data_IF_963055933652
#
_entry.id   IF_963055933652
#
_cell.length_a   1.000
_cell.length_b   1.000
_cell.length_c   1.000
_cell.angle_alpha   90.00
_cell.angle_beta   90.00
_cell.angle_gamma   90.00
#
_symmetry.space_group_name_H-M   'P 1'
#
loop_
_entity.id
_entity.type
_entity.pdbx_description
1 polymer ?
#
# COMPACT_ATOMS: atom_id res chain seq x y z
N UNK A 1 14.08 7.07 7.20
CA UNK A 1 13.86 5.61 6.42
C UNK A 1 13.33 5.19 7.38
N UNK A 2 13.20 4.99 8.97
CA UNK A 2 12.37 4.42 9.53
C UNK A 2 11.17 5.30 9.40
N UNK A 3 10.90 6.78 9.93
CA UNK A 3 9.98 7.79 9.84
C UNK A 3 9.18 7.71 8.41
N UNK A 4 10.10 6.96 7.60
CA UNK A 4 9.29 7.06 6.04
C UNK A 4 8.34 6.03 5.91
N UNK A 5 8.79 4.96 6.52
CA UNK A 5 8.32 3.76 6.21
C UNK A 5 6.82 3.54 6.77
N UNK A 6 7.16 3.98 8.45
CA UNK A 6 6.11 4.24 9.06
C UNK A 6 4.62 5.12 8.26
N UNK A 7 5.31 6.40 7.72
CA UNK A 7 4.22 7.02 6.95
C UNK A 7 3.93 6.19 5.99
N UNK A 8 4.41 5.86 5.16
CA UNK A 8 3.67 4.82 4.02
C UNK A 8 3.24 3.53 4.22
N UNK A 9 3.14 3.32 5.81
CA UNK A 9 2.17 2.11 6.73
C UNK A 9 1.13 3.05 6.89
N UNK A 10 1.19 3.91 7.26
CA UNK A 10 -0.10 5.14 7.74
C UNK A 10 -0.91 5.34 6.78
N UNK A 11 -0.23 5.53 5.38
CA UNK A 11 -1.39 6.16 4.51
C UNK A 11 -1.92 5.09 3.54
N UNK A 12 -1.33 4.15 4.17
CA UNK A 12 -2.05 2.98 3.21
C UNK A 12 -3.15 2.08 4.12
N UNK A 13 -3.09 2.07 5.02
CA UNK A 13 -3.94 1.85 6.39
C UNK A 13 -5.21 3.03 6.07
N UNK A 14 -4.96 4.09 5.99
CA UNK A 14 -5.90 5.16 5.75
C UNK A 14 -6.92 5.02 4.65
N UNK A 15 -6.32 4.95 3.41
CA UNK A 15 -6.25 4.45 1.85
C UNK A 15 -6.95 2.70 2.32
N UNK A 16 -7.01 1.84 2.89
CA UNK A 16 -7.56 0.91 2.84
C UNK A 16 -8.72 0.70 3.86
N UNK A 17 -8.66 1.87 4.78
CA UNK A 17 -9.97 2.40 5.66
C UNK A 17 -11.20 3.05 5.06
N UNK A 18 -10.27 4.11 4.07
CA UNK A 18 -11.34 4.86 2.98
C UNK A 18 -11.97 4.14 1.84
N UNK A 19 -11.17 3.05 1.66
CA UNK A 19 -11.59 2.02 0.29
C UNK A 19 -13.15 1.29 1.22
N UNK A 20 -12.90 0.57 1.99
CA UNK A 20 -13.48 -0.09 2.63
C UNK A 20 -14.78 0.46 3.38
N UNK A 21 -14.59 1.89 4.32
CA UNK A 21 -16.37 2.71 4.26
C UNK A 21 -16.57 3.17 2.95
N UNK A 22 -15.79 3.80 1.63
CA UNK A 22 -16.70 3.61 0.40
C UNK A 22 -17.31 2.62 -0.10
N UNK A 23 -16.80 1.54 -0.18
CA UNK A 23 -17.74 0.38 -0.80
C UNK A 23 -18.82 0.12 0.13
N UNK A 24 -19.21 0.18 1.74
CA UNK A 24 -19.97 0.26 2.49
C UNK A 24 -21.25 1.06 1.94
N UNK A 25 -20.87 2.24 2.11
CA UNK A 25 -21.46 3.66 1.86
C UNK A 25 -22.27 3.40 0.24
N UNK A 26 -21.52 2.57 -0.91
CA UNK A 26 -22.18 2.73 -2.37
C UNK A 26 -23.15 1.07 -2.24
N UNK A 27 -22.85 0.32 -1.62
CA UNK A 27 -23.62 -0.38 -1.21
C UNK A 27 -25.12 -0.10 -0.65
N UNK A 28 -25.06 0.91 0.17
CA UNK A 28 -26.16 1.35 0.92
C UNK A 28 -26.66 2.61 0.95
N UNK A 29 -26.44 3.40 -0.17
CA UNK A 29 -26.80 4.56 -0.83
C UNK A 29 -26.09 5.06 -2.15
N UNK A 30 -27.41 4.87 -2.46
CA UNK A 30 -26.85 5.19 -4.27
C UNK A 30 -26.93 6.67 -4.93
N UNK A 31 -26.62 7.67 -4.03
CA UNK A 31 -26.63 8.92 -4.27
C UNK A 31 -24.99 9.37 -5.01
N UNK A 32 -25.37 9.62 -6.18
CA UNK A 32 -23.83 9.92 -6.96
C UNK A 32 -22.80 11.20 -6.61
N UNK A 33 -23.69 11.67 -5.44
CA UNK A 33 -22.84 13.18 -4.63
C UNK A 33 -21.54 11.94 -3.97
N UNK A 34 -22.26 10.90 -2.93
CA UNK A 34 -21.13 9.67 -2.27
C UNK A 34 -19.92 9.78 -3.41
N UNK A 35 -20.08 8.74 -4.76
CA UNK A 35 -19.63 8.65 -5.46
C UNK A 35 -18.50 9.66 -6.08
N UNK A 36 -18.74 11.25 -6.45
CA UNK A 36 -17.47 12.22 -6.60
C UNK A 36 -16.67 11.90 -5.58
N UNK A 37 -17.33 12.40 -4.51
CA UNK A 37 -16.35 12.34 -3.02
C UNK A 37 -15.40 11.47 -2.76
N UNK A 38 -15.77 10.07 -3.24
CA UNK A 38 -14.78 8.42 -3.09
C UNK A 38 -14.13 9.21 -4.05
N UNK A 39 -14.54 9.35 -5.19
CA UNK A 39 -13.51 9.23 -6.05
C UNK A 39 -12.08 10.44 -5.68
N UNK A 40 -12.90 11.39 -4.93
CA UNK A 40 -11.90 12.81 -5.59
C UNK A 40 -10.89 12.07 -3.57
N UNK A 41 -11.12 11.73 -3.29
CA UNK A 41 -10.58 10.73 -1.75
C UNK A 41 -9.53 10.10 -2.64
N UNK A 42 -10.02 9.58 -3.59
CA UNK A 42 -8.89 8.05 -3.85
C UNK A 42 -7.92 8.76 -4.73
N UNK A 43 -8.47 9.54 -5.47
CA UNK A 43 -7.15 10.49 -6.27
C UNK A 43 -6.05 11.16 -5.01
N UNK A 44 -6.71 11.64 -4.07
CA UNK A 44 -5.53 12.16 -3.31
C UNK A 44 -4.58 11.64 -2.31
N UNK A 45 -5.38 10.29 -1.96
CA UNK A 45 -4.95 8.77 -1.27
C UNK A 45 -3.83 8.70 -2.00
N UNK A 46 -3.98 8.33 -3.20
CA UNK A 46 -3.19 7.75 -4.74
C UNK A 46 -2.29 8.46 -4.75
N UNK A 47 -2.15 9.75 -4.70
CA UNK A 47 -1.38 10.72 -4.66
C UNK A 47 -0.38 10.86 -3.83
N UNK A 48 -0.65 10.94 -2.23
CA UNK A 48 0.30 10.91 -1.31
C UNK A 48 0.70 9.82 -1.24
N UNK A 49 0.35 8.73 -1.52
CA UNK A 49 0.49 7.11 -1.48
C UNK A 49 2.30 7.24 -2.15
N UNK A 50 1.44 7.59 -3.53
CA UNK A 50 3.23 7.50 -4.19
C UNK A 50 4.10 8.82 -3.68
N UNK A 51 4.14 9.54 -3.39
CA UNK A 51 4.92 10.80 -2.90
C UNK A 51 5.52 10.21 -1.68
N UNK A 52 4.93 9.45 -0.28
CA UNK A 52 5.43 9.23 0.48
C UNK A 52 6.15 7.68 -0.32
N UNK A 53 5.81 6.95 -0.86
CA UNK A 53 6.75 5.70 -1.48
C UNK A 53 7.78 5.87 -2.10
N UNK A 54 7.71 7.03 -3.03
CA UNK A 54 8.72 7.33 -3.65
C UNK A 54 9.94 7.81 -2.83
N UNK A 55 9.73 8.96 -1.88
CA UNK A 55 10.15 9.53 -0.86
C UNK A 55 10.81 8.21 -0.28
N UNK A 56 10.69 7.42 0.54
CA UNK A 56 10.94 6.02 0.65
C UNK A 56 11.87 5.16 -0.10
N UNK A 57 11.21 5.25 -1.31
CA UNK A 57 12.62 4.34 -2.59
C UNK A 57 13.90 5.36 -2.42
N UNK A 58 13.69 6.87 -2.26
CA UNK A 58 14.99 7.38 -2.74
C UNK A 58 15.89 7.15 -1.29
N UNK A 59 15.11 7.29 -0.18
CA UNK A 59 15.91 6.98 1.08
C UNK A 59 16.42 5.88 1.41
N UNK A 60 16.01 4.74 0.53
CA UNK A 60 16.04 3.15 0.64
C UNK A 60 17.37 3.19 -0.11
N UNK A 61 17.50 3.62 -1.57
CA UNK A 61 18.64 3.80 -2.12
C UNK A 61 19.83 4.66 -1.59
N UNK A 62 19.75 5.32 -1.22
CA UNK A 62 20.92 6.25 -0.62
C UNK A 62 21.33 5.63 0.48
N UNK A 63 20.91 5.43 1.45
CA UNK A 63 21.28 4.06 2.71
C UNK A 63 21.81 2.84 1.92
N UNK A 64 21.21 2.17 1.30
CA UNK A 64 22.21 1.51 0.04
C UNK A 64 23.44 1.10 -0.34
N UNK A 65 23.28 3.12 -0.70
CA UNK A 65 24.85 3.14 -1.33
C UNK A 65 25.86 3.30 -0.13
N UNK A 66 24.97 4.52 0.91
CA UNK A 66 26.38 4.45 2.19
C UNK A 66 26.11 3.96 3.59
N UNK A 67 25.31 2.93 3.51
CA UNK A 67 25.67 1.74 4.64
C UNK A 67 26.71 0.55 4.07
N UNK A 68 27.45 -0.45 4.47
CA UNK A 68 27.64 -1.65 4.91
C UNK A 68 27.56 -2.79 5.76
N UNK A 69 27.16 -3.66 5.13
CA UNK A 69 26.93 -4.97 5.93
C UNK A 69 25.07 -4.90 6.21
N UNK A 70 25.07 -4.94 6.94
CA UNK A 70 23.68 -5.31 7.70
C UNK A 70 22.42 -3.83 7.55
N UNK A 71 23.58 -2.68 7.31
CA UNK A 71 22.34 -1.61 7.20
C UNK A 71 22.12 -1.89 5.77
N UNK A 72 23.08 -2.31 4.74
CA UNK A 72 23.04 -2.33 3.49
C UNK A 72 21.85 -2.97 2.94
N UNK A 73 21.88 -4.39 3.47
CA UNK A 73 20.49 -5.21 3.45
C UNK A 73 19.53 -4.89 3.98
N UNK A 74 19.27 -4.01 5.27
CA UNK A 74 18.17 -3.09 5.49
C UNK A 74 17.16 -2.40 4.39
N UNK A 75 18.26 -1.77 3.41
CA UNK A 75 17.99 -0.87 2.94
C UNK A 75 17.33 -1.33 1.61
N UNK A 76 17.92 -2.47 1.31
CA UNK A 76 17.68 -3.35 0.02
C UNK A 76 16.37 -4.21 0.12
N UNK A 77 16.17 -4.38 1.38
CA UNK A 77 14.77 -5.05 1.77
C UNK A 77 13.84 -4.16 1.57
N UNK A 78 14.01 -2.84 2.21
CA UNK A 78 12.47 -1.77 1.65
C UNK A 78 12.89 -1.39 0.50
N UNK A 79 13.43 -1.43 -0.16
CA UNK A 79 13.13 -0.87 -2.21
C UNK A 79 12.69 -2.24 -2.82
N UNK A 80 13.45 -3.48 -2.38
CA UNK A 80 12.59 -4.87 -2.88
C UNK A 80 11.49 -4.89 -2.91
N UNK A 81 10.81 -4.58 -1.26
CA UNK A 81 9.75 -4.74 -0.71
C UNK A 81 8.70 -3.44 -1.62
N UNK A 82 8.80 -2.29 -1.51
CA UNK A 82 8.44 -1.49 -2.23
C UNK A 82 8.06 -2.00 -4.14
N UNK A 83 8.54 -2.42 -4.60
CA UNK A 83 8.85 -3.22 -5.68
C UNK A 83 7.86 -4.16 -6.05
N UNK A 84 8.01 -5.24 -5.17
CA UNK A 84 7.29 -6.29 -5.25
C UNK A 84 5.69 -6.01 -4.63
N UNK A 85 5.28 -4.72 -3.51
CA UNK A 85 3.98 -4.36 -3.00
C UNK A 85 3.33 -3.88 -4.61
N UNK A 86 3.93 -3.43 -5.22
CA UNK A 86 3.41 -2.62 -6.97
C UNK A 86 2.75 -4.01 -7.72
N UNK A 87 3.78 -4.93 -8.20
CA UNK A 87 3.80 -5.91 -8.54
C UNK A 87 2.61 -6.90 -7.95
N UNK A 88 2.61 -7.32 -6.84
CA UNK A 88 1.33 -7.81 -6.40
C UNK A 88 0.35 -6.83 -6.44
N UNK A 89 0.40 -5.84 -6.27
CA UNK A 89 -1.25 -5.02 -6.06
C UNK A 89 -1.58 -5.14 -7.52
N UNK A 90 -0.57 -5.18 -8.54
CA UNK A 90 -1.16 -5.31 -9.93
C UNK A 90 -1.56 -7.14 -10.51
N UNK A 91 -1.08 -7.88 -9.64
CA UNK A 91 -1.82 -9.37 -10.16
C UNK A 91 -3.20 -9.71 -9.52
N UNK A 92 -3.15 -8.66 -7.92
CA UNK A 92 -4.59 -8.72 -7.30
C UNK A 92 -5.78 -7.93 -7.69
N UNK A 93 -5.42 -6.43 -8.41
CA UNK A 93 -6.22 -5.76 -9.30
C UNK A 93 -6.87 -5.95 -10.41
N UNK A 94 -5.98 -6.43 -11.47
CA UNK A 94 -6.35 -6.95 -12.43
C UNK A 94 -7.68 -8.09 -12.69
N UNK A 95 -7.64 -9.19 -12.12
CA UNK A 95 -8.32 -9.77 -12.02
C UNK A 95 -9.98 -9.56 -11.35
N UNK A 96 -10.12 -8.64 -10.74
CA UNK A 96 -10.79 -7.98 -9.95
C UNK A 96 -11.11 -7.02 -10.86
N UNK A 97 -10.48 -6.59 -11.75
CA UNK A 97 -11.39 -5.34 -12.64
C UNK A 97 -11.91 -6.28 -13.65
N UNK A 98 -11.29 -7.23 -13.89
CA UNK A 98 -11.93 -8.28 -15.04
C UNK A 98 -13.58 -8.47 -14.44
N UNK A 99 -13.26 -9.09 -13.47
CA UNK A 99 -14.42 -9.72 -12.90
C UNK A 99 -15.53 -8.27 -12.94
N UNK A 100 -15.22 -7.69 -12.41
CA UNK A 100 -16.16 -6.58 -11.99
C UNK A 100 -16.84 -5.77 -13.82
N UNK A 101 -15.74 -5.68 -14.61
CA UNK A 101 -16.69 -5.45 -15.50
C UNK A 101 -17.34 -6.19 -16.70
N UNK A 102 -17.12 -7.37 -16.57
CA UNK A 102 -18.24 -8.64 -16.86
C UNK A 102 -19.68 -8.65 -16.22
N UNK A 103 -19.40 -8.27 -14.63
CA UNK A 103 -19.99 -9.09 -13.77
C UNK A 103 -21.74 -7.80 -14.22
N UNK A 104 -22.76 -8.36 -14.30
CA UNK A 104 -24.39 -7.71 -14.45
C UNK A 104 -25.04 -7.77 -13.17
N UNK A 105 -24.50 -8.57 -12.58
CA UNK A 105 -25.17 -8.64 -11.45
C UNK A 105 -24.75 -8.43 -9.75
N UNK A 106 -25.41 -7.38 -9.27
CA UNK A 106 -25.13 -7.39 -7.61
C UNK A 106 -24.59 -8.24 -6.87
N UNK A 107 -24.62 -8.97 -6.49
CA UNK A 107 -24.05 -10.57 -5.70
C UNK A 107 -22.39 -10.82 -6.16
N UNK A 108 -22.47 -10.56 -7.74
CA UNK A 108 -21.22 -11.23 -7.94
C UNK A 108 -20.33 -9.97 -7.80
N UNK A 109 -20.51 -8.77 -7.91
CA UNK A 109 -20.21 -7.75 -7.53
C UNK A 109 -19.94 -7.10 -5.89
N UNK A 110 -20.66 -7.39 -5.37
CA UNK A 110 -20.23 -7.33 -4.14
C UNK A 110 -19.35 -8.86 -3.11
N UNK A 111 -19.46 -9.88 -3.70
CA UNK A 111 -18.67 -11.05 -3.52
C UNK A 111 -17.28 -10.93 -3.75
N UNK A 112 -16.98 -10.57 -5.22
CA UNK A 112 -16.01 -9.80 -5.32
C UNK A 112 -15.34 -8.69 -4.78
N UNK A 113 -15.87 -7.81 -4.86
CA UNK A 113 -15.44 -6.71 -3.70
C UNK A 113 -14.78 -7.49 -2.27
N UNK A 114 -15.37 -8.31 -1.47
CA UNK A 114 -15.36 -8.48 -0.34
C UNK A 114 -13.80 -9.21 -0.42
N UNK A 115 -13.96 -10.46 -1.16
CA UNK A 115 -12.55 -10.82 -2.19
C UNK A 115 -11.51 -10.11 -1.84
N UNK A 116 -11.49 -9.07 -2.72
CA UNK A 116 -10.53 -8.24 -3.40
C UNK A 116 -10.34 -7.49 -1.92
N UNK A 117 -11.00 -7.14 -1.08
CA UNK A 117 -10.70 -6.79 0.53
C UNK A 117 -9.75 -7.29 0.89
N UNK A 118 -10.15 -8.68 1.25
CA UNK A 118 -9.17 -9.21 2.16
C UNK A 118 -8.04 -9.39 1.57
N UNK A 119 -7.76 -10.39 0.36
CA UNK A 119 -6.52 -10.22 -0.52
C UNK A 119 -5.79 -9.41 -0.04
N UNK A 120 -6.21 -8.05 -0.28
CA UNK A 120 -5.49 -6.36 0.02
C UNK A 120 -5.16 -6.34 1.26
N UNK A 121 -6.08 -6.74 1.82
CA UNK A 121 -5.59 -6.43 3.65
C UNK A 121 -4.42 -7.79 3.99
N UNK A 122 -4.49 -8.66 3.64
CA UNK A 122 -3.01 -9.58 3.57
C UNK A 122 -2.24 -9.08 2.47
N UNK A 123 -2.06 -8.91 1.33
CA UNK A 123 -0.86 -8.44 1.23
C UNK A 123 -0.40 -7.38 1.81
N UNK A 124 -1.49 -6.17 2.40
CA UNK A 124 -1.11 -4.65 2.97
C UNK A 124 0.28 -5.32 4.48
N UNK A 125 -0.53 -6.31 5.36
CA UNK A 125 0.17 -6.96 6.22
C UNK A 125 1.63 -7.43 5.87
N UNK A 126 1.63 -8.41 5.09
CA UNK A 126 2.81 -8.76 4.16
C UNK A 126 3.70 -7.61 4.26
N UNK A 127 3.49 -6.70 3.38
CA UNK A 127 4.24 -5.71 2.92
C UNK A 127 4.62 -4.37 4.55
N UNK A 128 4.14 -4.61 5.22
CA UNK A 128 3.93 -3.84 6.49
C UNK A 128 5.44 -4.49 7.61
N UNK A 129 5.34 -5.64 7.34
CA UNK A 129 6.18 -6.42 8.13
C UNK A 129 6.90 -6.45 7.68
N UNK A 130 7.58 -6.54 6.06
CA UNK A 130 8.71 -6.08 5.55
C UNK A 130 9.45 -5.21 5.84
N UNK A 131 8.21 -4.02 5.48
CA UNK A 131 8.78 -2.54 5.52
C UNK A 131 9.46 -2.63 6.66
N UNK A 132 9.12 -3.04 8.04
CA UNK A 132 9.57 -2.52 9.16
C UNK A 132 10.38 -3.31 9.62
N UNK A 133 10.63 -4.75 9.44
CA UNK A 133 11.92 -5.53 9.56
C UNK A 133 13.48 -4.63 8.47
N UNK A 134 12.82 -4.17 7.38
CA UNK A 134 14.18 -3.60 6.52
C UNK A 134 14.41 -2.31 7.30
N UNK A 135 12.98 -1.11 7.53
CA UNK A 135 13.77 -0.04 8.35
C UNK A 135 14.67 0.02 9.94
N UNK A 136 14.57 -1.42 10.68
CA UNK A 136 14.48 -1.59 11.47
C UNK A 136 16.15 -1.70 11.43
N UNK A 137 16.36 -2.77 10.59
CA UNK A 137 17.70 -3.12 10.37
C UNK A 137 18.55 -2.00 10.10
N UNK A 138 18.19 -0.98 8.92
CA UNK A 138 18.66 0.05 8.77
C UNK A 138 18.93 0.69 9.76
N UNK A 139 17.86 0.95 10.52
CA UNK A 139 18.20 1.97 11.88
C UNK A 139 19.18 1.55 12.95
N UNK A 140 19.45 0.19 13.37
CA UNK A 140 19.96 -0.51 14.14
C UNK A 140 21.65 -0.62 13.84
N UNK A 141 21.77 -0.89 12.16
CA UNK A 141 23.30 -0.10 11.69
C UNK A 141 23.53 1.25 11.70
N UNK A 142 22.33 2.34 12.01
CA UNK A 142 23.24 3.82 11.75
C UNK A 142 23.04 4.16 13.59
N UNK A 143 22.78 3.37 14.14
CA UNK A 143 22.79 3.73 15.41
C UNK A 143 24.66 3.01 16.08
N UNK A 144 24.09 1.69 15.52
CA UNK A 144 25.82 1.42 15.92
C UNK A 144 26.96 1.81 15.28
N UNK A 145 26.89 2.97 14.71
CA UNK A 145 28.02 3.33 13.24
C UNK A 145 27.88 4.88 13.35
N UNK A 146 27.11 5.42 14.62
CA UNK A 146 27.06 7.11 14.90
C UNK A 146 27.69 7.49 16.20
#
# INVERSE_FOLDING_TARGET
MFYGAIAVIVIRLIGNVAVFAGGMLAGGMSSSAVMGITGIFGILYLLANGIVSLALLVLAVMAAIQASGRGRTGAIIVAATLIVAVIAYWIINIPYQVVISGATDTGTIGTASIVFLVVEIVRALIVFAALIIGAMMARRWAKDNA
#
